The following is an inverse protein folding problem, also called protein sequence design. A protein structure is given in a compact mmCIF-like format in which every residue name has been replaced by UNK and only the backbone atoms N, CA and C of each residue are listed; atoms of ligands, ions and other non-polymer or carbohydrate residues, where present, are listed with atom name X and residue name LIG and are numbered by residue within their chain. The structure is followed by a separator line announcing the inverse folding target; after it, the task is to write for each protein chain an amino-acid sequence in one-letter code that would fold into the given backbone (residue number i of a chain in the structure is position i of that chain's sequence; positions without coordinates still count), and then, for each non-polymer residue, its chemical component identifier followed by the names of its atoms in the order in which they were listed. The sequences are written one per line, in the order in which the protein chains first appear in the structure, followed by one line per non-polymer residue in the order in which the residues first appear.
data_IF_522956176999
#
_entry.id   IF_522956176999
#
_cell.length_a   1.000
_cell.length_b   1.000
_cell.length_c   1.000
_cell.angle_alpha   90.00
_cell.angle_beta   90.00
_cell.angle_gamma   90.00
#
_symmetry.space_group_name_H-M   'P 1'
#
loop_
_entity.id
_entity.type
_entity.pdbx_description
1 polymer ?
#
# COMPACT_ATOMS: atom_id res chain seq x y z
N UNK A 1 3.85 -10.56 12.57
CA UNK A 1 3.29 -9.30 11.81
C UNK A 1 4.27 -8.14 12.36
N UNK A 2 5.25 -7.97 11.32
CA UNK A 2 6.00 -6.93 11.39
C UNK A 2 5.81 -5.43 10.90
N UNK A 3 6.06 -4.25 11.39
CA UNK A 3 5.79 -2.89 11.19
C UNK A 3 7.06 -2.75 10.48
N UNK A 4 6.89 -1.60 9.72
CA UNK A 4 7.92 -0.84 8.70
C UNK A 4 7.19 0.76 8.37
N UNK A 5 8.32 1.45 7.73
CA UNK A 5 8.27 2.63 7.40
C UNK A 5 9.22 2.69 6.32
N UNK A 6 9.58 1.68 5.39
CA UNK A 6 9.78 2.06 4.27
C UNK A 6 8.91 2.44 3.00
N UNK A 7 9.78 3.39 2.17
CA UNK A 7 9.50 3.57 0.57
C UNK A 7 9.30 2.84 -0.14
N UNK A 8 8.61 2.61 -0.56
CA UNK A 8 8.64 1.65 -2.15
C UNK A 8 8.02 2.55 -3.69
N UNK A 9 7.75 1.59 -4.35
CA UNK A 9 7.45 2.27 -5.47
C UNK A 9 5.89 1.32 -5.49
N UNK A 10 5.03 2.08 -6.08
CA UNK A 10 4.11 1.61 -6.63
C UNK A 10 3.29 1.83 -7.56
N UNK A 11 2.84 0.82 -8.60
CA UNK A 11 2.58 1.01 -9.92
C UNK A 11 0.77 1.31 -9.44
N UNK A 12 0.03 1.92 -9.93
CA UNK A 12 -0.97 2.54 -9.48
C UNK A 12 -2.06 3.23 -10.87
N UNK A 13 -3.37 3.18 -10.41
CA UNK A 13 -4.43 3.40 -11.81
C UNK A 13 -5.37 4.38 -10.89
N UNK A 14 -5.13 5.54 -11.57
CA UNK A 14 -6.06 6.70 -11.18
C UNK A 14 -7.20 6.82 -11.92
N UNK A 15 -8.35 6.12 -11.00
CA UNK A 15 -9.46 6.01 -12.04
C UNK A 15 -10.23 7.49 -11.31
N UNK A 16 -11.88 7.57 -12.27
CA UNK A 16 -12.33 8.88 -12.01
C UNK A 16 -13.07 8.96 -10.57
N UNK A 17 -13.12 10.39 -9.91
CA UNK A 17 -13.48 10.55 -9.09
C UNK A 17 -12.51 10.36 -7.72
N UNK A 18 -11.06 10.53 -8.26
CA UNK A 18 -10.03 10.39 -7.03
C UNK A 18 -9.73 8.96 -6.31
N UNK A 19 -10.01 7.95 -7.29
CA UNK A 19 -10.18 6.60 -6.60
C UNK A 19 -8.45 6.17 -7.32
N UNK A 20 -8.00 5.99 -5.97
CA UNK A 20 -6.47 5.45 -6.23
C UNK A 20 -6.71 3.59 -6.29
N UNK A 21 -6.40 2.84 -7.16
CA UNK A 21 -6.03 1.98 -6.99
C UNK A 21 -4.31 1.04 -7.32
N UNK A 22 -3.36 0.78 -6.13
CA UNK A 22 -2.40 0.20 -6.42
C UNK A 22 -3.03 -1.14 -6.82
N UNK A 23 -1.61 -1.93 -7.84
CA UNK A 23 -1.81 -3.22 -8.36
C UNK A 23 -0.49 -3.45 -8.79
N UNK A 24 0.66 -2.84 -7.72
CA UNK A 24 1.49 -3.72 -7.56
C UNK A 24 2.70 -2.56 -7.08
N UNK A 25 3.65 -3.41 -6.31
CA UNK A 25 4.50 -2.53 -5.64
C UNK A 25 5.65 -3.26 -5.42
N UNK A 26 6.90 -2.71 -5.57
CA UNK A 26 8.30 -3.32 -5.19
C UNK A 26 9.28 -3.08 -3.86
N UNK A 27 9.51 -4.37 -3.09
CA UNK A 27 9.88 -3.86 -1.97
C UNK A 27 11.36 -4.95 -1.90
N UNK A 28 12.37 -4.64 -1.79
CA UNK A 28 13.77 -5.30 -1.56
C UNK A 28 13.66 -5.81 -3.12
N UNK A 29 13.47 -5.01 -4.21
CA UNK A 29 14.11 -4.99 -5.50
C UNK A 29 12.99 -5.93 -6.00
N UNK A 30 12.11 -6.85 -5.37
CA UNK A 30 10.86 -7.81 -5.50
C UNK A 30 9.69 -6.97 -5.55
N UNK A 31 9.06 -7.30 -7.05
CA UNK A 31 7.69 -7.15 -7.22
C UNK A 31 6.72 -8.00 -7.07
N UNK A 32 5.60 -7.19 -6.36
CA UNK A 32 4.34 -7.92 -5.67
C UNK A 32 3.15 -7.59 -6.57
N UNK A 33 3.27 -8.67 -7.68
CA UNK A 33 1.43 -7.95 -7.90
C UNK A 33 0.40 -8.36 -7.00
N UNK A 34 -0.62 -7.25 -6.35
CA UNK A 34 -1.22 -7.14 -5.97
C UNK A 34 -2.63 -8.07 -6.32
N UNK A 35 -2.85 -9.56 -5.60
CA UNK A 35 -4.44 -9.43 -6.25
C UNK A 35 -5.11 -9.00 -5.81
N UNK A 36 -5.55 -8.64 -4.58
CA UNK A 36 -6.54 -8.24 -4.41
C UNK A 36 -6.60 -6.82 -2.82
N UNK A 37 -7.65 -6.13 -2.91
CA UNK A 37 -7.60 -4.93 -1.78
C UNK A 37 -8.67 -5.38 -0.89
N UNK A 38 -8.15 -5.86 0.45
CA UNK A 38 -9.26 -6.30 1.36
C UNK A 38 -9.52 -5.35 1.67
N UNK A 39 -8.80 -3.83 2.08
CA UNK A 39 -9.69 -2.93 3.00
C UNK A 39 -9.09 -1.71 2.98
N UNK A 40 -10.05 -0.51 2.95
CA UNK A 40 -9.14 0.87 2.72
C UNK A 40 -9.13 2.00 3.58
N UNK A 41 -8.43 2.87 4.36
CA UNK A 41 -8.63 3.65 5.09
C UNK A 41 -7.97 4.79 4.73
N UNK A 42 -8.81 6.04 5.48
CA UNK A 42 -7.83 7.19 6.01
C UNK A 42 -7.20 7.61 6.79
N UNK A 43 -6.19 7.89 7.23
CA UNK A 43 -5.80 8.64 8.23
C UNK A 43 -5.01 9.88 8.70
N UNK A 44 -5.08 10.89 9.19
CA UNK A 44 -4.18 12.13 9.10
C UNK A 44 -3.04 11.55 9.44
N UNK A 45 -2.42 12.24 9.56
CA UNK A 45 -0.67 12.97 10.14
C UNK A 45 -0.36 14.25 9.73
N UNK A 46 -0.45 15.07 11.01
CA UNK A 46 -0.40 16.35 10.80
C UNK A 46 -1.50 17.08 9.73
N UNK A 47 -0.94 17.26 8.67
CA UNK A 47 -2.19 18.18 7.63
C UNK A 47 -2.01 17.24 6.62
N UNK A 48 -1.25 15.99 6.34
CA UNK A 48 -1.45 15.04 5.46
C UNK A 48 -2.52 14.09 6.08
N UNK A 49 -3.26 13.66 4.48
CA UNK A 49 -4.28 12.30 4.55
C UNK A 49 -3.24 11.53 3.98
N UNK A 50 -3.38 9.94 4.98
CA UNK A 50 -2.57 9.32 4.30
C UNK A 50 -4.06 8.23 4.18
N UNK A 51 -3.50 7.51 2.73
CA UNK A 51 -4.25 6.84 2.31
C UNK A 51 -4.06 5.05 2.48
N UNK A 52 -4.52 4.26 3.37
CA UNK A 52 -3.92 2.97 4.16
C UNK A 52 -4.73 1.71 2.85
N UNK A 53 -3.76 0.93 2.24
CA UNK A 53 -4.43 0.07 1.70
C UNK A 53 -3.98 -1.50 2.28
N UNK A 54 -4.61 -2.64 3.18
CA UNK A 54 -4.20 -3.46 3.04
C UNK A 54 -4.64 -4.11 2.13
N UNK A 55 -3.62 -5.03 1.54
CA UNK A 55 -3.40 -5.90 0.14
C UNK A 55 -2.91 -7.51 0.14
N UNK A 56 -3.45 -7.74 -0.81
CA UNK A 56 -3.06 -9.69 -0.91
C UNK A 56 -2.06 -9.96 -2.09
N UNK A 57 -1.27 -10.81 -1.72
CA UNK A 57 -1.02 -10.71 -3.05
C UNK A 57 -1.18 -12.46 -3.06
N UNK A 58 -0.61 -13.22 -4.54
CA UNK A 58 -1.03 -14.81 -4.80
C UNK A 58 -0.40 -15.56 -3.90
N UNK A 59 0.13 -15.54 -3.05
CA UNK A 59 0.75 -16.06 -2.15
C UNK A 59 0.01 -16.37 -0.21
N UNK A 60 -1.21 -15.58 -0.67
CA UNK A 60 -1.85 -14.99 0.61
C UNK A 60 -1.11 -14.28 1.56
N UNK A 61 0.10 -13.51 1.43
CA UNK A 61 0.73 -12.46 1.82
C UNK A 61 0.01 -11.64 2.03
N UNK A 62 -0.06 -10.61 3.00
CA UNK A 62 -1.20 -9.78 3.51
C UNK A 62 -0.09 -8.74 3.81
N UNK A 63 0.06 -7.18 3.03
CA UNK A 63 0.54 -6.23 2.85
C UNK A 63 -0.04 -5.03 4.06
N UNK A 64 0.29 -4.19 4.39
CA UNK A 64 -0.30 -2.90 4.69
C UNK A 64 0.85 -1.85 3.95
N UNK A 65 0.37 -1.35 2.74
CA UNK A 65 0.72 0.15 2.24
C UNK A 65 0.20 1.26 2.25
N UNK A 66 0.72 2.72 2.74
CA UNK A 66 0.20 3.62 2.61
C UNK A 66 0.77 5.00 1.55
N UNK A 67 0.03 5.77 1.37
CA UNK A 67 0.13 6.58 0.40
C UNK A 67 -0.23 7.92 1.36
N UNK A 68 0.77 8.89 1.12
CA UNK A 68 0.81 10.35 1.43
C UNK A 68 0.56 10.86 0.38
N UNK A 69 -1.16 11.82 0.55
CA UNK A 69 -1.13 12.70 -0.47
C UNK A 69 -0.80 13.74 -0.47
N UNK A 70 0.01 14.80 0.47
CA UNK A 70 0.72 15.86 0.19
C UNK A 70 2.45 15.61 -0.21
N UNK A 71 2.69 14.28 0.12
CA UNK A 71 3.82 14.06 -0.54
C UNK A 71 4.16 13.56 -1.69
N UNK A 72 3.02 12.37 -1.95
CA UNK A 72 3.14 11.89 -2.85
C UNK A 72 4.24 10.14 -2.70
N UNK A 73 4.42 10.41 -1.42
CA UNK A 73 5.17 9.03 -1.26
C UNK A 73 4.45 7.73 -0.89
N UNK A 74 4.27 6.59 -1.12
CA UNK A 74 4.47 5.40 -0.86
C UNK A 74 5.52 4.56 0.03
N UNK A 75 4.43 4.14 1.24
CA UNK A 75 5.17 3.39 2.01
C UNK A 75 4.88 2.12 2.34
N UNK A 76 5.41 1.44 2.84
CA UNK A 76 5.22 -0.12 3.27
C UNK A 76 4.96 -0.49 5.25
N UNK A 77 4.43 -0.55 5.03
CA UNK A 77 3.32 -0.27 6.94
C UNK A 77 3.75 -1.37 7.52
N UNK A 78 3.41 -2.17 7.09
CA UNK A 78 3.09 -3.72 7.79
C UNK A 78 2.90 -4.82 6.53
N UNK A 79 4.03 -5.93 7.46
CA UNK A 79 3.99 -7.52 6.47
C UNK A 79 3.36 -8.11 7.52
N UNK A 80 2.92 -9.12 6.83
CA UNK A 80 1.45 -10.23 7.59
C UNK A 80 1.94 -11.46 6.94
N UNK A 81 2.79 -12.41 7.17
CA UNK A 81 3.01 -13.29 6.16
C UNK A 81 2.35 -14.26 6.52
N UNK A 82 1.33 -15.77 5.48
CA UNK A 82 0.99 -16.37 6.07
C UNK A 82 1.54 -17.53 5.98
N UNK A 83 1.64 -18.29 7.33
CA UNK A 83 2.75 -19.47 7.95
C UNK A 83 2.42 -20.44 7.28
#
# INVERSE_FOLDING_TARGET
MDEFDEKIEVGTIFGRGRKIKPIWFIWKGVKYPIQDITYYWISERGEALIHHFSVRDKANNVFEIGYNAQTLVWKLLKVEVDA
#
